data_IF_880402095942
#
_entry.id   IF_880402095942
#
_cell.length_a   1.000
_cell.length_b   1.000
_cell.length_c   1.000
_cell.angle_alpha   90.00
_cell.angle_beta   90.00
_cell.angle_gamma   90.00
#
_symmetry.space_group_name_H-M   'P 1'
#
loop_
_entity.id
_entity.type
_entity.pdbx_description
1 polymer ?
#
# COMPACT_ATOMS: atom_id res chain seq x y z
N UNK A 1 -26.51 21.16 -19.14
CA UNK A 1 -25.17 21.08 -19.84
C UNK A 1 -24.54 21.72 -18.40
N UNK A 2 -24.04 21.56 -17.40
CA UNK A 2 -23.46 19.78 -17.88
C UNK A 2 -22.90 19.89 -16.36
N UNK A 3 -22.73 19.40 -15.51
CA UNK A 3 -22.28 19.31 -13.95
C UNK A 3 -23.21 17.70 -13.09
N UNK A 4 -22.76 16.85 -13.95
CA UNK A 4 -22.93 15.35 -13.65
C UNK A 4 -22.19 14.28 -13.19
N UNK A 5 -20.75 15.01 -13.30
CA UNK A 5 -19.56 13.99 -13.51
C UNK A 5 -18.47 14.17 -11.92
N UNK A 6 -19.34 15.34 -11.01
CA UNK A 6 -18.81 14.84 -9.41
C UNK A 6 -19.63 14.32 -8.72
N UNK A 7 -19.62 13.02 -7.95
CA UNK A 7 -20.18 12.66 -7.03
C UNK A 7 -20.50 11.01 -6.93
N UNK A 8 -19.50 10.39 -8.02
CA UNK A 8 -19.44 8.66 -7.98
C UNK A 8 -18.05 8.42 -7.34
N UNK A 9 -17.09 8.98 -7.06
CA UNK A 9 -15.65 8.70 -7.19
C UNK A 9 -15.36 8.08 -5.42
N UNK A 10 -16.23 8.38 -4.53
CA UNK A 10 -16.54 8.50 -2.97
C UNK A 10 -17.03 7.54 -2.47
N UNK A 11 -17.68 6.93 -2.67
CA UNK A 11 -18.38 5.48 -2.06
C UNK A 11 -17.77 4.20 -1.73
N UNK A 12 -16.65 4.19 -1.84
CA UNK A 12 -15.76 3.24 -0.95
C UNK A 12 -14.49 4.10 0.05
N UNK A 13 -14.43 5.18 0.09
CA UNK A 13 -13.34 6.08 0.56
C UNK A 13 -13.57 5.82 2.21
N UNK A 14 -13.55 5.46 2.73
CA UNK A 14 -13.03 5.44 4.38
C UNK A 14 -12.82 4.28 5.06
N UNK A 15 -12.42 3.22 4.44
CA UNK A 15 -12.08 1.88 5.55
C UNK A 15 -11.09 1.53 5.88
N UNK A 16 -9.76 2.09 4.97
CA UNK A 16 -8.53 1.94 4.81
C UNK A 16 -8.08 2.70 5.85
N UNK A 17 -8.62 3.67 6.84
CA UNK A 17 -7.67 4.98 7.50
C UNK A 17 -7.75 4.24 9.07
N UNK A 18 -8.70 3.08 9.54
CA UNK A 18 -8.12 2.01 10.31
C UNK A 18 -7.37 1.20 9.85
N UNK A 19 -6.69 0.74 8.89
CA UNK A 19 -5.83 -0.12 8.44
C UNK A 19 -4.40 -0.03 9.20
N UNK A 20 -3.94 -1.20 9.88
CA UNK A 20 -2.58 -0.64 10.76
C UNK A 20 -1.53 -1.79 9.82
N UNK A 21 -0.65 -1.15 9.50
CA UNK A 21 0.87 -2.28 9.16
C UNK A 21 1.36 -2.72 10.60
N UNK A 22 0.98 -4.07 10.54
CA UNK A 22 1.82 -4.43 11.60
C UNK A 22 2.58 -5.23 11.72
N UNK A 23 3.75 -5.31 12.71
CA UNK A 23 5.54 -5.23 13.07
C UNK A 23 5.70 -6.64 11.60
N UNK A 24 4.73 -7.64 11.62
CA UNK A 24 5.42 -8.77 11.23
C UNK A 24 5.34 -7.85 9.64
N UNK A 25 4.36 -7.49 8.87
CA UNK A 25 4.32 -6.55 7.46
C UNK A 25 5.39 -5.68 7.43
N UNK A 26 5.54 -5.07 8.58
CA UNK A 26 6.68 -3.96 8.08
C UNK A 26 8.20 -4.45 7.81
N UNK A 27 8.44 -5.86 8.55
CA UNK A 27 9.54 -6.58 8.67
C UNK A 27 9.48 -7.58 7.03
N UNK A 28 8.27 -7.62 6.55
CA UNK A 28 8.54 -8.62 5.37
C UNK A 28 8.64 -7.05 3.95
N UNK A 29 8.00 -6.62 4.29
CA UNK A 29 8.64 -5.50 3.56
C UNK A 29 9.78 -4.79 3.84
N UNK A 30 10.50 -4.74 4.79
CA UNK A 30 11.53 -4.29 5.25
C UNK A 30 12.98 -4.81 4.55
N UNK A 31 12.73 -6.54 4.75
CA UNK A 31 13.35 -7.67 4.43
C UNK A 31 13.42 -7.39 3.37
N UNK A 32 12.44 -7.13 2.33
CA UNK A 32 12.14 -7.10 0.57
C UNK A 32 12.68 -5.78 0.17
N UNK A 33 12.56 -5.24 0.81
CA UNK A 33 13.41 -3.62 0.18
C UNK A 33 14.86 -3.54 -0.16
N UNK A 34 15.22 -4.40 1.41
CA UNK A 34 16.94 -4.71 1.58
C UNK A 34 17.50 -5.45 0.50
N UNK A 35 16.92 -6.64 0.25
CA UNK A 35 17.64 -8.09 -0.61
C UNK A 35 17.38 -7.54 -2.31
N UNK A 36 15.81 -6.41 -2.52
CA UNK A 36 16.07 -6.02 -4.09
C UNK A 36 16.92 -5.14 -4.16
N UNK A 37 17.07 -3.71 -3.38
CA UNK A 37 17.55 -2.55 -3.54
C UNK A 37 18.56 -1.98 -2.28
N UNK A 38 18.71 -3.18 -1.66
CA UNK A 38 19.69 -2.87 -0.17
C UNK A 38 19.56 -1.61 0.42
N UNK A 39 18.27 -1.03 0.75
CA UNK A 39 18.44 -0.13 1.40
C UNK A 39 17.50 -0.69 2.51
N UNK A 40 17.70 0.09 3.67
CA UNK A 40 17.98 -0.04 5.34
C UNK A 40 16.25 0.38 5.49
N UNK A 41 15.65 -0.33 6.13
CA UNK A 41 14.01 0.24 6.44
C UNK A 41 14.15 0.06 7.86
N UNK A 42 14.67 1.00 8.91
CA UNK A 42 14.71 0.83 10.51
C UNK A 42 13.48 1.44 10.79
N UNK A 43 13.04 0.66 12.35
CA UNK A 43 11.50 0.80 12.57
C UNK A 43 11.49 2.36 12.39
N UNK A 44 11.89 3.29 12.93
CA UNK A 44 11.74 4.96 12.81
C UNK A 44 11.21 5.33 11.21
N UNK A 45 11.26 4.62 10.30
CA UNK A 45 10.95 4.27 8.83
C UNK A 45 9.41 3.96 8.58
N UNK A 46 8.77 3.28 8.96
CA UNK A 46 7.70 2.77 9.30
C UNK A 46 6.28 3.49 9.17
N UNK A 47 6.58 4.61 9.68
CA UNK A 47 5.46 5.88 9.78
C UNK A 47 5.71 6.80 8.00
N UNK A 48 6.55 6.47 7.74
CA UNK A 48 7.06 6.86 6.26
C UNK A 48 6.44 5.67 5.29
N UNK A 49 6.77 4.24 5.72
CA UNK A 49 6.23 3.13 4.76
C UNK A 49 4.84 2.71 4.52
N UNK A 50 4.43 2.82 5.77
CA UNK A 50 2.68 3.22 6.29
C UNK A 50 1.81 4.29 5.39
N UNK A 51 2.76 5.82 4.72
CA UNK A 51 1.99 6.53 4.19
C UNK A 51 1.84 6.32 2.55
N UNK A 52 3.29 5.68 2.26
CA UNK A 52 3.27 5.40 0.85
C UNK A 52 2.49 4.39 0.71
N UNK A 53 2.71 2.78 1.28
CA UNK A 53 1.86 1.99 0.93
C UNK A 53 0.46 2.43 1.25
N UNK A 54 -0.23 3.02 2.18
CA UNK A 54 -1.35 3.77 2.54
C UNK A 54 -2.43 4.59 1.29
N UNK A 55 -1.27 5.13 0.11
CA UNK A 55 -1.56 5.86 -1.23
C UNK A 55 -1.54 4.87 -2.18
N UNK A 56 -0.83 3.91 -2.62
CA UNK A 56 -0.91 2.47 -3.08
C UNK A 56 -2.12 2.33 -2.85
N UNK A 57 -2.42 1.52 -1.40
CA UNK A 57 -3.75 0.74 -1.56
C UNK A 57 -5.12 1.70 -1.65
N UNK A 58 -5.43 2.88 -1.58
CA UNK A 58 -6.26 4.00 -2.23
C UNK A 58 -6.47 3.88 -3.68
N UNK A 59 -5.21 4.00 -4.35
CA UNK A 59 -5.16 4.32 -5.50
C UNK A 59 -5.46 2.90 -6.23
N UNK A 60 -5.17 1.46 -5.76
CA UNK A 60 -5.54 0.20 -5.98
C UNK A 60 -6.81 -0.04 -5.74
N UNK A 61 -7.59 0.67 -5.10
CA UNK A 61 -9.22 0.68 -4.16
C UNK A 61 -8.77 -0.54 -2.97
N UNK A 62 -7.74 -0.86 -2.61
CA UNK A 62 -7.71 -2.06 -1.48
C UNK A 62 -8.16 -1.53 -0.19
N UNK A 63 -8.14 -2.56 0.66
CA UNK A 63 -8.99 -1.96 2.08
C UNK A 63 -8.22 -2.10 3.35
N UNK A 64 -6.88 -2.83 2.94
CA UNK A 64 -5.86 -3.42 3.77
C UNK A 64 -4.67 -3.24 3.64
N UNK A 65 -3.50 -3.33 4.57
CA UNK A 65 -1.94 -3.44 4.07
C UNK A 65 -1.78 -5.09 3.90
N UNK A 66 -2.49 -6.16 4.62
CA UNK A 66 -2.59 -7.02 4.28
C UNK A 66 -3.02 -7.91 2.75
N UNK A 67 -4.03 -6.90 2.06
CA UNK A 67 -4.45 -7.66 1.03
C UNK A 67 -3.69 -6.92 -0.20
N UNK A 68 -2.60 -5.76 0.36
CA UNK A 68 -1.70 -4.89 -0.42
C UNK A 68 -0.36 -5.85 -0.52
N UNK A 69 -0.40 -6.39 0.34
CA UNK A 69 1.21 -7.48 0.78
C UNK A 69 0.77 -8.67 0.21
N UNK A 70 -0.34 -9.20 0.55
CA UNK A 70 -0.54 -10.36 -0.87
C UNK A 70 -0.73 -10.44 -2.17
N UNK A 71 -1.20 -9.21 -2.43
CA UNK A 71 -0.89 -8.65 -4.10
C UNK A 71 0.73 -8.01 -4.22
N UNK A 72 1.38 -7.28 -3.96
CA UNK A 72 2.22 -7.09 -4.00
C UNK A 72 3.36 -7.74 -3.90
N UNK A 73 3.38 -9.09 -3.33
CA UNK A 73 4.45 -9.93 -3.74
C UNK A 73 3.43 -11.24 -4.62
N UNK A 74 2.29 -11.13 -4.96
CA UNK A 74 2.28 -11.86 -6.12
C UNK A 74 2.79 -11.61 -7.31
N UNK A 75 3.07 -12.66 -7.89
CA UNK A 75 3.41 -12.88 -9.98
C UNK A 75 3.20 -11.26 -10.31
N UNK A 76 1.57 -10.97 -10.54
CA UNK A 76 1.17 -9.74 -11.26
C UNK A 76 1.69 -8.35 -10.20
N UNK A 77 1.33 -8.54 -8.76
CA UNK A 77 1.71 -7.33 -8.30
C UNK A 77 3.49 -6.62 -8.11
N UNK A 78 4.17 -8.07 -8.39
CA UNK A 78 5.33 -8.08 -8.63
C UNK A 78 6.30 -7.61 -10.68
N UNK A 79 4.86 -7.79 -11.29
CA UNK A 79 5.44 -7.54 -12.57
C UNK A 79 4.81 -5.76 -12.43
N UNK A 80 3.79 -5.18 -11.85
CA UNK A 80 3.10 -4.16 -11.99
C UNK A 80 4.18 -3.08 -10.80
N UNK A 81 4.36 -3.37 -10.12
CA UNK A 81 4.75 -1.96 -9.46
C UNK A 81 6.48 -2.11 -8.84
N UNK A 82 7.14 -2.90 -9.24
CA UNK A 82 8.48 -2.67 -9.72
C UNK A 82 9.38 -2.18 -10.63
N UNK A 83 7.80 -1.42 -12.17
CA UNK A 83 8.67 -1.33 -13.24
C UNK A 83 8.70 0.42 -13.33
#
# INVERSE_FOLDING_TARGET
MSDRYKNSFFEGGLDCFKAELTEEDFDAFSRFIYSEYGIKMPPIKRVMLQGRLLKRIRELKMTSYSQYKEYFFSKEGQDKELL
#
